data_IF_571178890780
#
_entry.id   IF_571178890780
#
_cell.length_a   1.000
_cell.length_b   1.000
_cell.length_c   1.000
_cell.angle_alpha   90.00
_cell.angle_beta   90.00
_cell.angle_gamma   90.00
#
_symmetry.space_group_name_H-M   'P 1'
#
loop_
_entity.id
_entity.type
_entity.pdbx_description
1 polymer ?
#
# COMPACT_ATOMS: atom_id res chain seq x y z
N UNK A 40 -3.96 1.94 6.32
CA UNK A 40 -4.30 2.76 5.16
C UNK A 40 -4.66 4.18 5.57
N UNK A 41 -5.23 4.94 4.65
CA UNK A 41 -5.63 6.31 4.92
C UNK A 41 -4.40 7.19 5.19
N UNK A 42 -3.23 6.66 4.90
CA UNK A 42 -1.98 7.40 5.11
C UNK A 42 -1.44 7.95 3.80
N UNK A 43 -0.57 8.97 3.89
CA UNK A 43 0.04 9.61 2.72
C UNK A 43 1.03 8.69 2.01
N UNK A 44 1.31 7.54 2.64
CA UNK A 44 2.25 6.58 2.06
C UNK A 44 1.84 6.18 0.65
N UNK A 45 0.54 6.29 0.36
CA UNK A 45 0.02 5.93 -0.94
C UNK A 45 0.55 6.88 -2.02
N UNK A 46 1.13 7.99 -1.58
CA UNK A 46 1.68 8.98 -2.50
C UNK A 46 2.61 8.32 -3.51
N UNK A 47 3.82 7.99 -3.07
CA UNK A 47 4.81 7.35 -3.94
C UNK A 47 6.12 7.11 -3.18
N UNK A 48 6.85 8.18 -2.93
CA UNK A 48 8.12 8.09 -2.22
C UNK A 48 9.14 7.29 -3.03
N UNK A 49 9.04 5.97 -2.98
CA UNK A 49 9.96 5.10 -3.70
C UNK A 49 9.41 3.68 -3.78
N UNK A 50 9.78 2.96 -4.84
CA UNK A 50 9.34 1.58 -5.06
C UNK A 50 9.95 0.61 -4.06
N UNK A 51 11.25 0.75 -3.83
CA UNK A 51 11.96 -0.11 -2.89
C UNK A 51 11.25 -0.15 -1.55
N UNK A 52 10.55 0.93 -1.22
CA UNK A 52 9.83 1.02 0.05
C UNK A 52 8.63 0.09 0.06
N UNK A 53 7.86 0.11 -1.02
CA UNK A 53 6.68 -0.74 -1.13
C UNK A 53 7.06 -2.22 -1.16
N UNK A 54 8.11 -2.53 -1.93
CA UNK A 54 8.59 -3.90 -2.05
C UNK A 54 9.35 -4.33 -0.79
N UNK A 55 9.77 -3.34 0.00
CA UNK A 55 10.50 -3.62 1.23
C UNK A 55 9.62 -4.34 2.25
N UNK A 56 8.35 -3.93 2.32
CA UNK A 56 7.41 -4.54 3.25
C UNK A 56 6.87 -5.85 2.70
N UNK A 57 6.32 -6.69 3.60
CA UNK A 57 5.76 -7.99 3.23
C UNK A 57 4.47 -7.86 2.41
N UNK A 58 4.33 -8.71 1.40
CA UNK A 58 3.15 -8.69 0.55
C UNK A 58 1.87 -8.71 1.38
N UNK A 59 1.88 -9.48 2.46
CA UNK A 59 0.72 -9.58 3.34
C UNK A 59 0.25 -8.19 3.78
N UNK A 60 1.20 -7.30 4.03
CA UNK A 60 0.89 -5.95 4.46
C UNK A 60 0.68 -5.03 3.26
N UNK A 61 1.50 -5.21 2.23
CA UNK A 61 1.41 -4.40 1.02
C UNK A 61 0.06 -4.61 0.33
N UNK A 62 -0.53 -5.78 0.53
CA UNK A 62 -1.82 -6.10 -0.07
C UNK A 62 -2.96 -5.52 0.76
N UNK A 63 -2.72 -5.32 2.05
CA UNK A 63 -3.73 -4.77 2.94
C UNK A 63 -3.95 -3.29 2.67
N UNK A 64 -2.91 -2.62 2.20
CA UNK A 64 -2.99 -1.20 1.89
C UNK A 64 -3.57 -0.97 0.50
N UNK A 65 -3.30 -1.89 -0.41
CA UNK A 65 -3.80 -1.80 -1.77
C UNK A 65 -5.24 -2.30 -1.86
N UNK A 66 -5.50 -3.45 -1.24
CA UNK A 66 -6.83 -4.03 -1.25
C UNK A 66 -7.82 -3.13 -0.53
N UNK A 67 -7.43 -2.60 0.62
CA UNK A 67 -8.28 -1.73 1.41
C UNK A 67 -8.82 -0.58 0.55
N UNK A 68 -7.96 -0.03 -0.29
CA UNK A 68 -8.34 1.08 -1.16
C UNK A 68 -9.32 0.63 -2.23
N UNK A 69 -9.29 -0.67 -2.55
CA UNK A 69 -10.18 -1.24 -3.55
C UNK A 69 -11.51 -1.63 -2.93
N UNK A 70 -11.47 -2.12 -1.70
CA UNK A 70 -12.68 -2.53 -1.00
C UNK A 70 -13.71 -1.40 -0.98
N UNK A 71 -13.27 -0.22 -0.56
CA UNK A 71 -14.15 0.94 -0.49
C UNK A 71 -14.55 1.41 -1.89
N UNK A 72 -13.75 1.01 -2.89
CA UNK A 72 -14.02 1.39 -4.26
C UNK A 72 -15.08 0.49 -4.88
#
# INVERSE_FOLDING_TARGET
MGSSHHHHHHHHLNGSSLVPRGSIKSSGLESNSDAGINLIALPAFSQVDPEVFAALPAELQRELKAAYDQRQ
#
